data_IF_585188821480
#
_entry.id   IF_585188821480
#
_cell.length_a   1.000
_cell.length_b   1.000
_cell.length_c   1.000
_cell.angle_alpha   90.00
_cell.angle_beta   90.00
_cell.angle_gamma   90.00
#
_symmetry.space_group_name_H-M   'P 1'
#
loop_
_entity.id
_entity.type
_entity.pdbx_description
1 polymer ?
#
# COMPACT_ATOMS: atom_id res chain seq x y z
N UNK A 1 -16.50 9.95 98.25
CA UNK A 1 -16.96 11.32 97.75
C UNK A 1 -16.01 11.53 96.31
N UNK A 2 -17.09 11.75 95.34
CA UNK A 2 -16.72 11.96 94.23
C UNK A 2 -15.66 13.28 94.27
N UNK A 3 -14.52 13.35 93.23
CA UNK A 3 -14.17 14.59 92.77
C UNK A 3 -13.79 14.39 91.08
N UNK A 4 -13.30 15.27 90.49
CA UNK A 4 -13.74 14.71 88.75
C UNK A 4 -12.64 16.01 88.54
N UNK A 5 -11.75 14.81 87.52
CA UNK A 5 -10.29 15.19 86.72
C UNK A 5 -10.84 16.30 85.69
N UNK A 6 -10.01 17.46 86.11
CA UNK A 6 -10.64 18.47 84.80
C UNK A 6 -9.59 18.13 83.82
N UNK A 7 -10.28 18.55 82.48
CA UNK A 7 -9.30 18.62 81.48
C UNK A 7 -9.45 20.14 81.06
N UNK A 8 -7.75 20.76 80.78
CA UNK A 8 -7.14 21.66 79.71
C UNK A 8 -6.26 21.49 78.73
N UNK A 9 -7.14 22.06 77.55
CA UNK A 9 -6.09 21.63 76.39
C UNK A 9 -5.11 23.31 75.70
N UNK A 10 -3.84 22.73 75.38
CA UNK A 10 -2.99 23.73 75.26
C UNK A 10 -3.12 23.90 73.56
N UNK A 11 -2.50 24.93 73.18
CA UNK A 11 -2.86 26.45 72.22
C UNK A 11 -2.36 26.01 70.52
N UNK A 12 -3.09 26.19 69.58
CA UNK A 12 -2.77 25.91 68.04
C UNK A 12 -2.45 26.83 67.63
N UNK A 13 -0.59 27.14 67.62
CA UNK A 13 -0.13 28.04 66.54
C UNK A 13 -0.44 28.05 65.20
N UNK A 14 -0.46 29.29 64.59
CA UNK A 14 -0.05 29.89 63.02
C UNK A 14 0.38 28.58 62.02
N UNK A 15 -0.52 29.02 60.69
CA UNK A 15 -0.58 28.54 59.96
C UNK A 15 -0.98 29.84 57.76
N UNK A 16 -1.22 30.99 58.72
CA UNK A 16 -2.08 31.49 57.74
C UNK A 16 -1.30 32.63 56.83
N UNK A 17 0.02 33.07 57.20
CA UNK A 17 0.48 34.15 56.49
C UNK A 17 1.62 33.73 55.30
N UNK A 18 2.07 32.23 55.50
CA UNK A 18 3.12 31.74 54.61
C UNK A 18 2.14 31.63 53.31
N UNK A 19 1.03 31.35 52.79
CA UNK A 19 0.26 31.22 51.37
C UNK A 19 -0.02 32.30 50.48
N UNK A 20 -0.49 33.48 50.98
CA UNK A 20 -0.02 35.05 50.63
C UNK A 20 0.56 35.26 49.84
N UNK A 21 2.17 35.68 50.39
CA UNK A 21 3.33 35.49 50.18
C UNK A 21 3.04 35.03 48.79
N UNK A 22 3.23 33.89 48.88
CA UNK A 22 3.38 32.74 47.26
C UNK A 22 2.57 32.67 46.58
N UNK A 23 1.92 32.53 46.96
CA UNK A 23 0.10 33.26 45.87
C UNK A 23 0.57 34.60 45.43
N UNK A 24 1.12 35.72 45.60
CA UNK A 24 1.35 36.85 45.46
C UNK A 24 2.40 36.56 44.27
N UNK A 25 3.66 36.27 44.90
CA UNK A 25 4.82 35.62 44.07
C UNK A 25 4.82 34.98 42.90
N UNK A 26 3.86 33.86 42.75
CA UNK A 26 3.17 33.18 41.60
C UNK A 26 2.63 34.32 40.81
N UNK A 27 1.47 34.79 41.02
CA UNK A 27 0.64 35.98 40.37
C UNK A 27 1.53 36.95 39.44
N UNK A 28 2.76 37.36 40.18
CA UNK A 28 3.76 38.56 39.10
C UNK A 28 4.82 37.52 38.39
N UNK A 29 4.99 36.56 38.57
CA UNK A 29 5.95 35.42 37.91
C UNK A 29 5.04 34.93 36.76
N UNK A 30 3.89 34.61 36.64
CA UNK A 30 3.04 34.67 36.03
C UNK A 30 2.25 35.64 35.03
N UNK A 31 1.92 36.67 35.33
CA UNK A 31 1.99 37.90 34.53
C UNK A 31 3.66 38.44 34.11
N UNK A 32 4.59 37.78 34.14
CA UNK A 32 5.84 38.41 33.48
C UNK A 32 6.36 37.44 32.35
N UNK A 33 5.74 36.06 32.71
CA UNK A 33 5.53 34.65 31.79
C UNK A 33 4.59 35.42 30.66
N UNK A 34 3.30 35.79 31.24
CA UNK A 34 2.28 36.29 30.07
C UNK A 34 2.92 37.62 29.24
N UNK A 35 3.21 38.31 29.76
CA UNK A 35 3.80 39.39 29.24
C UNK A 35 4.92 39.30 27.83
N UNK A 36 6.44 38.49 28.43
CA UNK A 36 7.26 37.42 27.77
C UNK A 36 6.48 36.69 26.46
N UNK A 37 5.85 36.52 27.11
CA UNK A 37 5.21 34.90 26.13
C UNK A 37 4.36 36.49 24.90
N UNK A 38 3.74 37.05 24.85
CA UNK A 38 3.32 38.24 24.55
C UNK A 38 4.34 38.83 22.92
N UNK A 39 5.75 39.10 24.03
CA UNK A 39 6.88 39.70 23.48
C UNK A 39 7.49 38.91 22.19
N UNK A 40 6.91 37.45 22.60
CA UNK A 40 7.96 36.87 22.14
C UNK A 40 7.03 36.72 20.81
N UNK A 41 5.64 36.59 20.79
CA UNK A 41 4.58 36.26 19.98
C UNK A 41 4.89 37.82 18.79
N UNK A 42 5.00 39.12 19.12
CA UNK A 42 4.83 40.12 18.87
C UNK A 42 6.12 39.88 17.71
N UNK A 43 7.67 39.31 18.25
CA UNK A 43 8.78 39.78 17.46
C UNK A 43 8.64 38.12 16.72
N UNK A 44 7.82 37.21 16.60
CA UNK A 44 7.89 35.96 16.15
C UNK A 44 6.99 36.92 14.88
N UNK A 45 5.72 37.38 15.09
CA UNK A 45 5.19 37.97 14.16
C UNK A 45 5.64 38.82 12.97
N UNK A 46 6.28 39.59 13.96
CA UNK A 46 6.97 40.84 13.11
C UNK A 46 7.99 39.95 12.07
N UNK A 47 9.18 39.33 12.56
CA UNK A 47 10.05 38.37 11.53
C UNK A 47 9.09 37.55 10.49
N UNK A 48 7.65 36.54 10.61
CA UNK A 48 6.98 35.88 9.58
C UNK A 48 6.80 37.29 8.92
N UNK A 49 6.70 38.19 9.21
CA UNK A 49 5.95 39.22 8.16
C UNK A 49 7.27 40.04 7.68
N UNK A 50 8.05 40.25 8.17
CA UNK A 50 9.17 40.30 7.22
C UNK A 50 10.02 39.56 6.63
N UNK A 51 9.69 38.12 6.79
CA UNK A 51 10.22 36.92 5.61
C UNK A 51 8.99 37.22 4.57
N UNK A 52 7.77 37.22 4.37
CA UNK A 52 6.69 37.42 3.83
C UNK A 52 6.55 38.26 2.86
N UNK A 53 7.29 39.57 3.20
CA UNK A 53 7.56 40.43 2.70
C UNK A 53 9.16 40.33 1.44
N UNK A 54 10.12 39.77 2.41
CA UNK A 54 11.64 39.64 1.50
C UNK A 54 10.98 38.80 0.75
N UNK A 55 10.22 37.97 0.80
CA UNK A 55 9.60 36.54 -0.13
C UNK A 55 8.68 37.16 -1.63
N UNK A 56 8.43 38.45 -1.13
CA UNK A 56 7.68 38.87 -2.01
C UNK A 56 8.27 39.98 -2.92
N UNK A 57 9.09 40.53 -2.23
CA UNK A 57 10.15 41.49 -2.87
C UNK A 57 11.42 40.28 -4.19
N UNK A 58 11.85 39.15 -3.67
CA UNK A 58 12.11 37.99 -4.52
C UNK A 58 11.56 37.84 -5.52
N UNK A 59 10.18 37.48 -5.11
CA UNK A 59 9.20 37.04 -6.14
C UNK A 59 8.87 38.41 -7.46
N UNK A 60 9.11 39.77 -7.06
CA UNK A 60 9.03 40.35 -7.94
C UNK A 60 10.47 40.39 -8.53
N UNK A 61 11.51 40.62 -7.87
CA UNK A 61 12.59 40.45 -8.48
C UNK A 61 12.59 39.43 -10.01
N UNK A 62 12.03 38.32 -9.19
CA UNK A 62 12.57 37.44 -9.83
C UNK A 62 11.51 36.96 -11.91
N UNK A 63 9.82 37.62 -10.93
CA UNK A 63 9.69 38.46 -12.36
C UNK A 63 9.81 39.09 -13.55
N UNK A 64 10.68 40.48 -12.76
CA UNK A 64 11.03 41.30 -13.57
C UNK A 64 12.66 41.15 -14.16
N UNK A 65 13.46 39.71 -13.65
CA UNK A 65 14.76 38.90 -13.80
C UNK A 65 14.28 38.31 -15.46
N UNK A 66 12.91 37.59 -15.52
CA UNK A 66 12.91 36.42 -16.49
C UNK A 66 11.97 37.19 -17.19
N UNK A 67 12.02 38.53 -17.14
CA UNK A 67 11.10 39.50 -18.10
C UNK A 67 11.90 40.42 -18.92
N UNK A 68 13.34 40.61 -18.15
CA UNK A 68 14.24 41.31 -19.00
C UNK A 68 15.51 39.79 -19.70
N UNK A 69 15.31 38.44 -19.08
CA UNK A 69 15.99 37.47 -19.98
C UNK A 69 15.13 37.30 -21.65
N UNK A 70 13.23 37.10 -21.51
CA UNK A 70 12.94 37.12 -22.33
C UNK A 70 12.86 38.22 -23.52
N UNK A 71 13.24 39.52 -23.22
CA UNK A 71 13.36 40.72 -23.91
C UNK A 71 14.77 40.54 -24.50
N UNK A 72 15.78 40.41 -23.67
CA UNK A 72 17.02 40.07 -24.04
C UNK A 72 16.83 38.82 -25.48
N UNK A 73 16.04 37.77 -24.99
CA UNK A 73 15.71 36.96 -25.96
C UNK A 73 15.17 37.07 -27.61
N UNK A 74 14.13 37.86 -27.47
CA UNK A 74 13.12 38.17 -28.45
C UNK A 74 14.22 39.27 -29.24
N UNK A 75 15.17 40.16 -28.77
CA UNK A 75 16.24 41.63 -29.73
C UNK A 75 16.98 40.20 -29.97
N UNK A 76 17.42 39.14 -29.42
CA UNK A 76 19.08 38.56 -30.15
C UNK A 76 18.11 37.54 -31.15
N UNK A 77 16.51 37.32 -31.55
CA UNK A 77 16.25 36.87 -32.40
C UNK A 77 15.82 37.46 -33.98
N UNK A 78 15.42 39.44 -33.50
CA UNK A 78 15.01 39.96 -34.36
C UNK A 78 16.21 40.51 -35.36
N UNK A 79 16.95 40.84 -35.07
CA UNK A 79 18.54 41.57 -35.95
C UNK A 79 19.18 40.95 -36.58
N UNK A 80 19.16 40.81 -37.89
CA UNK A 80 20.72 40.32 -38.60
C UNK A 80 21.93 41.21 -38.68
N UNK A 81 23.22 39.95 -38.02
CA UNK A 81 24.53 40.72 -37.62
C UNK A 81 25.76 40.39 -38.79
N UNK A 82 25.40 41.62 -39.56
CA UNK A 82 26.71 41.32 -40.66
C UNK A 82 28.38 40.92 -39.69
N UNK A 83 28.83 41.32 -38.98
CA UNK A 83 29.60 40.70 -38.28
C UNK A 83 30.61 39.19 -37.24
N UNK A 84 31.48 38.97 -37.56
CA UNK A 84 31.56 37.62 -37.28
C UNK A 84 31.79 37.29 -35.90
N UNK A 85 32.68 39.12 -35.03
CA UNK A 85 32.48 38.74 -33.60
C UNK A 85 31.13 39.19 -33.15
N UNK A 86 30.14 39.75 -34.03
CA UNK A 86 28.96 39.63 -33.01
C UNK A 86 28.31 38.58 -33.51
N UNK A 87 28.30 38.19 -33.97
CA UNK A 87 27.84 36.48 -33.76
C UNK A 87 28.42 35.65 -32.72
N UNK A 88 29.32 35.66 -32.63
CA UNK A 88 29.91 34.96 -31.58
C UNK A 88 29.32 35.37 -30.15
N UNK A 89 29.38 36.66 -29.82
CA UNK A 89 28.74 37.04 -28.78
C UNK A 89 26.85 36.69 -28.72
N UNK A 90 26.60 36.73 -29.32
CA UNK A 90 25.07 36.07 -29.81
C UNK A 90 25.09 34.78 -29.77
N UNK A 91 25.69 34.09 -30.18
CA UNK A 91 25.82 31.94 -29.60
C UNK A 91 26.02 32.13 -27.91
N UNK A 92 27.17 33.26 -27.34
CA UNK A 92 27.26 33.02 -25.98
C UNK A 92 25.95 33.30 -25.38
N UNK A 93 25.43 34.36 -25.76
CA UNK A 93 24.31 34.87 -24.64
C UNK A 93 23.14 34.12 -24.76
N UNK A 94 22.96 33.69 -26.24
CA UNK A 94 21.69 32.68 -26.11
C UNK A 94 22.25 31.20 -25.34
N UNK A 95 23.25 30.96 -25.23
CA UNK A 95 23.17 29.95 -24.13
C UNK A 95 23.47 30.24 -23.06
N UNK A 96 24.03 31.05 -22.84
CA UNK A 96 23.69 31.74 -21.26
C UNK A 96 22.15 31.79 -20.85
N UNK A 97 21.38 32.14 -21.80
CA UNK A 97 19.96 32.12 -21.64
C UNK A 97 19.22 30.78 -21.26
N UNK A 98 19.85 29.87 -22.35
CA UNK A 98 19.20 29.12 -22.17
C UNK A 98 19.72 27.87 -20.40
N UNK A 99 20.86 28.08 -20.23
CA UNK A 99 20.99 27.77 -18.94
C UNK A 99 21.24 28.40 -17.51
N UNK A 100 20.02 29.68 -17.70
CA UNK A 100 19.66 30.56 -16.95
C UNK A 100 18.14 29.62 -16.70
N UNK A 101 17.64 29.21 -17.65
CA UNK A 101 16.27 28.72 -17.66
C UNK A 101 16.14 27.47 -17.39
N UNK A 102 17.28 26.52 -17.30
CA UNK A 102 17.71 25.57 -17.09
C UNK A 102 17.85 25.47 -15.10
N UNK A 103 18.53 26.53 -15.12
CA UNK A 103 18.50 26.63 -13.49
C UNK A 103 17.29 27.05 -12.77
N UNK A 104 16.54 27.88 -13.41
CA UNK A 104 14.93 27.83 -12.70
C UNK A 104 14.14 27.17 -12.59
N UNK A 105 14.24 25.98 -13.56
CA UNK A 105 13.58 24.73 -13.25
C UNK A 105 13.98 23.92 -12.47
N UNK A 106 15.60 23.75 -12.33
CA UNK A 106 16.39 22.88 -11.47
C UNK A 106 15.41 23.51 -10.37
N UNK A 107 15.76 24.77 -9.80
CA UNK A 107 15.42 25.33 -8.57
C UNK A 107 14.25 25.40 -8.21
N UNK A 108 13.25 25.35 -8.83
CA UNK A 108 11.66 24.76 -8.76
C UNK A 108 11.33 23.30 -8.65
N UNK A 109 11.92 22.59 -9.23
CA UNK A 109 12.35 21.22 -9.22
C UNK A 109 12.55 20.74 -8.16
N UNK A 110 13.82 20.93 -7.27
CA UNK A 110 14.23 20.96 -6.10
C UNK A 110 13.48 21.40 -4.85
N UNK A 111 13.29 22.59 -5.19
CA UNK A 111 11.41 23.14 -4.21
C UNK A 111 10.58 22.04 -4.06
N UNK A 112 10.39 21.35 -4.89
CA UNK A 112 8.94 20.19 -4.83
C UNK A 112 9.53 19.07 -4.57
N UNK A 113 10.58 18.97 -5.09
CA UNK A 113 11.60 17.32 -4.72
C UNK A 113 11.12 17.85 -2.77
N UNK A 114 12.13 18.95 -2.44
CA UNK A 114 11.67 18.93 -0.95
C UNK A 114 10.51 19.38 0.13
N UNK A 115 9.94 20.01 -0.51
CA UNK A 115 8.50 19.49 -0.16
C UNK A 115 7.93 18.28 0.08
N UNK A 116 8.29 17.38 -1.02
CA UNK A 116 7.66 16.05 -0.76
C UNK A 116 8.01 15.67 0.11
N UNK A 117 9.50 15.30 0.05
CA UNK A 117 10.31 14.67 1.24
C UNK A 117 10.04 14.90 2.84
N UNK A 118 9.64 16.48 3.08
CA UNK A 118 9.16 16.84 4.48
C UNK A 118 7.64 16.04 4.59
N UNK A 119 6.97 16.22 3.65
CA UNK A 119 5.61 15.44 3.88
C UNK A 119 5.72 13.86 4.12
N UNK A 120 6.56 13.16 3.57
CA UNK A 120 7.15 11.57 3.34
C UNK A 120 7.75 11.33 5.17
N UNK A 121 8.44 12.72 5.53
CA UNK A 121 9.02 12.52 6.57
C UNK A 121 8.04 12.78 7.93
N UNK A 122 7.10 13.55 7.52
CA UNK A 122 5.58 13.69 8.55
C UNK A 122 5.32 12.38 8.92
N UNK A 123 5.37 12.08 7.84
CA UNK A 123 4.19 10.35 7.56
C UNK A 123 4.59 9.42 8.14
N UNK A 124 6.34 9.19 7.54
CA UNK A 124 6.94 8.18 8.62
C UNK A 124 7.09 8.69 10.05
N UNK A 125 7.09 9.57 10.84
CA UNK A 125 7.21 9.90 11.98
C UNK A 125 6.06 9.70 12.91
N UNK A 126 5.07 10.23 12.48
CA UNK A 126 3.39 9.59 12.60
C UNK A 126 3.31 8.33 12.71
N UNK A 127 3.65 7.20 11.35
CA UNK A 127 3.52 6.07 11.31
C UNK A 127 4.28 5.62 12.41
N UNK A 128 5.40 5.79 12.66
CA UNK A 128 6.25 5.58 13.71
C UNK A 128 5.61 5.58 15.05
N UNK A 129 5.55 6.98 15.38
CA UNK A 129 4.37 7.41 16.56
C UNK A 129 3.75 6.64 17.04
N UNK A 130 2.86 5.64 15.80
CA UNK A 130 1.35 4.79 16.25
C UNK A 130 2.11 3.45 16.28
N UNK A 131 3.33 3.09 15.90
CA UNK A 131 3.70 2.02 16.23
C UNK A 131 4.50 1.79 17.51
N UNK A 132 4.60 2.90 18.24
CA UNK A 132 5.47 2.95 19.71
C UNK A 132 4.14 2.91 20.40
N UNK A 133 3.50 3.97 20.51
CA UNK A 133 2.23 3.93 20.91
C UNK A 133 1.20 2.45 21.51
N UNK A 134 1.07 1.35 20.00
CA UNK A 134 0.83 0.11 19.90
C UNK A 134 1.63 -0.85 20.77
N UNK A 135 2.84 -0.24 20.83
CA UNK A 135 3.92 -1.43 21.73
C UNK A 135 4.24 -0.77 22.94
N UNK A 136 3.05 -0.69 23.81
CA UNK A 136 3.35 -0.89 25.44
C UNK A 136 4.21 -2.31 25.98
N UNK A 137 5.24 -2.10 26.27
CA UNK A 137 5.93 -3.93 26.82
C UNK A 137 5.23 -4.60 27.80
N UNK A 138 4.54 -5.47 26.96
CA UNK A 138 4.01 -6.40 28.02
C UNK A 138 5.49 -7.00 28.80
N UNK A 139 5.17 -6.79 30.26
CA UNK A 139 6.13 -7.66 31.16
C UNK A 139 5.99 -8.14 31.46
N UNK A 140 7.09 -9.08 30.47
CA UNK A 140 7.90 -10.45 30.79
C UNK A 140 8.25 -10.05 32.53
N UNK A 141 7.41 -11.02 33.22
CA UNK A 141 7.86 -11.20 34.50
C UNK A 141 9.26 -12.36 34.02
N UNK A 142 10.66 -12.04 34.34
CA UNK A 142 11.31 -13.25 34.98
C UNK A 142 11.93 -13.25 36.13
N UNK A 143 11.75 -14.43 36.72
CA UNK A 143 12.35 -15.44 37.83
C UNK A 143 12.21 -16.36 38.41
N UNK A 144 12.29 -17.35 39.18
CA UNK A 144 13.94 -17.49 38.49
C UNK A 144 14.07 -19.60 38.74
N UNK A 145 14.91 -19.61 37.54
CA UNK A 145 15.40 -21.63 37.96
C UNK A 145 15.85 -22.39 39.61
N UNK A 146 15.53 -23.37 38.98
CA UNK A 146 17.01 -24.17 39.65
C UNK A 146 17.09 -25.24 39.41
N UNK A 147 18.17 -25.38 38.73
CA UNK A 147 19.04 -26.62 38.34
C UNK A 147 19.02 -27.82 38.84
N UNK A 148 18.09 -29.09 38.58
CA UNK A 148 18.92 -30.15 38.34
C UNK A 148 18.28 -31.40 37.43
N UNK A 149 19.32 -32.42 37.24
CA UNK A 149 19.33 -33.28 36.45
C UNK A 149 18.19 -34.56 36.84
N UNK A 150 17.23 -34.89 35.89
CA UNK A 150 17.48 -36.68 35.68
C UNK A 150 16.46 -36.56 35.24
N UNK A 151 16.99 -37.85 34.26
CA UNK A 151 15.83 -39.10 33.08
C UNK A 151 14.79 -39.02 33.78
N UNK A 152 13.66 -39.36 33.43
CA UNK A 152 12.64 -40.50 32.92
C UNK A 152 11.09 -40.27 31.99
N UNK A 153 11.23 -41.08 30.84
CA UNK A 153 10.18 -41.77 30.21
C UNK A 153 8.58 -40.99 30.84
N UNK A 154 7.78 -40.21 29.70
CA UNK A 154 6.49 -40.60 30.17
C UNK A 154 5.74 -39.48 28.86
N UNK A 155 4.95 -39.70 27.64
CA UNK A 155 4.27 -39.32 27.20
C UNK A 155 3.08 -38.52 28.05
N UNK A 156 3.02 -37.21 27.54
CA UNK A 156 1.70 -36.13 27.36
C UNK A 156 1.60 -35.15 26.15
N UNK A 157 0.51 -36.18 25.58
CA UNK A 157 0.05 -35.75 23.67
C UNK A 157 -0.86 -34.61 24.63
N UNK A 158 0.01 -32.89 24.72
CA UNK A 158 -0.61 -32.23 24.40
C UNK A 158 -1.12 -32.06 22.73
N UNK A 159 -2.51 -32.57 22.51
CA UNK A 159 -3.02 -32.75 21.02
C UNK A 159 -3.68 -30.85 20.67
N UNK A 160 -2.69 -30.53 19.64
CA UNK A 160 -2.96 -29.26 19.17
C UNK A 160 -4.10 -29.52 17.98
N UNK A 161 -5.11 -28.80 18.44
CA UNK A 161 -6.62 -29.61 17.62
C UNK A 161 -6.62 -28.93 15.77
N UNK A 162 -5.23 -28.49 15.81
CA UNK A 162 -5.32 -28.30 13.61
C UNK A 162 -4.07 -28.64 13.10
N UNK A 163 -3.22 -29.89 13.58
CA UNK A 163 -2.12 -30.19 13.00
C UNK A 163 -3.18 -31.03 11.77
N UNK A 164 -3.32 -30.28 10.77
CA UNK A 164 -3.74 -30.50 8.81
C UNK A 164 -2.29 -31.73 8.94
N UNK A 165 -2.28 -32.79 8.86
CA UNK A 165 -1.20 -33.26 7.88
C UNK A 165 -1.35 -32.71 6.28
N UNK A 166 -0.98 -31.84 5.87
CA UNK A 166 -0.99 -31.32 4.21
C UNK A 166 0.45 -31.86 3.91
N UNK A 167 -0.01 -32.61 3.09
CA UNK A 167 0.77 -33.15 1.62
C UNK A 167 1.66 -32.29 1.40
N UNK A 168 3.17 -32.73 1.41
CA UNK A 168 4.39 -31.25 0.74
C UNK A 168 4.08 -31.40 -0.97
N UNK A 169 3.85 -29.98 -1.38
CA UNK A 169 4.10 -30.29 -2.50
C UNK A 169 5.27 -30.23 -3.11
N UNK A 170 5.69 -31.26 -3.99
CA UNK A 170 7.22 -30.96 -4.49
C UNK A 170 7.46 -30.12 -5.96
N UNK A 171 8.18 -29.06 -6.01
CA UNK A 171 8.72 -28.42 -6.92
C UNK A 171 8.54 -28.81 -8.23
N UNK A 172 8.93 -30.12 -8.35
CA UNK A 172 8.34 -30.48 -9.95
C UNK A 172 6.91 -30.88 -10.08
N UNK A 173 5.77 -30.90 -9.10
CA UNK A 173 4.80 -30.86 -9.13
C UNK A 173 4.18 -29.44 -9.38
N UNK A 174 4.80 -28.42 -9.11
CA UNK A 174 4.64 -27.07 -9.11
C UNK A 174 4.68 -26.48 -10.58
N UNK A 175 5.87 -27.65 -11.20
CA UNK A 175 6.51 -26.84 -12.46
C UNK A 175 5.47 -27.48 -13.87
N UNK A 176 4.80 -28.77 -13.27
CA UNK A 176 3.81 -29.38 -14.30
C UNK A 176 2.88 -28.87 -13.88
N UNK A 177 2.20 -28.43 -13.24
CA UNK A 177 0.70 -27.61 -12.86
C UNK A 177 1.17 -26.32 -13.13
N UNK A 178 2.18 -25.34 -13.61
CA UNK A 178 2.90 -24.07 -13.95
C UNK A 178 2.49 -24.21 -15.34
N UNK A 179 3.14 -25.44 -15.83
CA UNK A 179 3.01 -25.93 -17.81
C UNK A 179 2.07 -25.93 -18.53
N UNK A 180 1.13 -26.77 -17.57
CA UNK A 180 -0.51 -27.16 -18.04
C UNK A 180 -1.41 -25.78 -17.63
N UNK A 181 -0.88 -25.48 -16.96
CA UNK A 181 -1.86 -23.77 -16.96
C UNK A 181 -1.68 -22.77 -17.54
N UNK A 182 -0.09 -22.92 -18.51
CA UNK A 182 0.08 -21.76 -19.03
C UNK A 182 -0.44 -22.41 -20.55
N UNK A 183 -0.45 -23.71 -20.87
CA UNK A 183 -0.92 -23.93 -21.95
C UNK A 183 -2.47 -23.62 -22.26
N UNK A 184 -3.08 -23.92 -21.28
CA UNK A 184 -4.58 -23.90 -20.48
C UNK A 184 -5.00 -21.95 -21.03
N UNK A 185 -3.94 -20.98 -20.30
CA UNK A 185 -3.92 -19.82 -20.93
C UNK A 185 -3.94 -19.15 -22.49
N UNK A 186 -3.08 -20.12 -22.98
CA UNK A 186 -2.57 -19.67 -24.48
C UNK A 186 -2.98 -20.03 -24.86
N UNK A 187 -4.37 -21.35 -24.65
CA UNK A 187 -5.63 -21.89 -25.46
C UNK A 187 -6.82 -20.71 -25.88
N UNK A 188 -6.76 -20.17 -23.80
CA UNK A 188 -7.95 -19.11 -23.92
C UNK A 188 -7.68 -17.83 -24.56
N UNK A 189 -6.27 -17.65 -24.98
CA UNK A 189 -5.79 -15.84 -25.12
C UNK A 189 -5.52 -15.60 -26.94
N UNK A 190 -5.55 -17.09 -27.71
CA UNK A 190 -5.57 -17.08 -28.82
C UNK A 190 -6.75 -17.43 -29.59
N UNK A 191 -7.84 -17.90 -28.41
CA UNK A 191 -9.29 -17.45 -29.09
C UNK A 191 -10.10 -16.21 -29.52
N UNK A 192 -10.77 -16.11 -30.50
CA UNK A 192 -11.25 -15.07 -31.04
C UNK A 192 -12.89 -15.00 -30.75
N UNK A 193 -13.75 -15.87 -29.81
CA UNK A 193 -14.88 -16.17 -29.98
C UNK A 193 -15.54 -15.64 -28.79
N UNK A 194 -14.98 -14.39 -27.87
CA UNK A 194 -14.66 -13.69 -26.64
C UNK A 194 -16.26 -12.50 -26.91
N UNK A 195 -16.93 -12.49 -26.41
CA UNK A 195 -17.64 -11.50 -26.15
C UNK A 195 -17.04 -9.95 -25.43
N UNK A 196 -17.27 -9.14 -26.40
CA UNK A 196 -16.76 -7.65 -25.52
C UNK A 196 -18.16 -6.98 -25.27
N UNK A 197 -18.42 -6.02 -24.50
CA UNK A 197 -19.38 -4.95 -24.59
C UNK A 197 -19.15 -3.63 -25.28
N UNK A 198 -17.94 -3.60 -25.62
CA UNK A 198 -17.62 -2.66 -26.93
C UNK A 198 -17.02 -0.93 -25.41
N UNK A 199 -17.56 -1.33 -24.36
CA UNK A 199 -17.40 -0.23 -23.70
C UNK A 199 -16.48 -0.67 -22.35
N UNK A 200 -14.98 0.75 -22.18
CA UNK A 200 -14.25 0.28 -21.32
C UNK A 200 -15.26 1.53 -20.11
N UNK A 201 -14.71 0.38 -18.80
CA UNK A 201 -14.68 1.16 -17.83
C UNK A 201 -13.32 1.53 -17.00
N UNK A 202 -13.09 3.10 -16.64
CA UNK A 202 -11.75 3.87 -16.07
C UNK A 202 -10.42 3.07 -17.08
N UNK A 203 -10.45 2.68 -18.45
CA UNK A 203 -9.62 2.26 -19.21
C UNK A 203 -9.43 0.37 -19.12
N UNK A 204 -10.27 -0.05 -18.63
CA UNK A 204 -10.31 -1.35 -18.07
C UNK A 204 -11.53 -2.06 -19.48
N UNK A 205 -11.21 -2.90 -20.24
CA UNK A 205 -11.57 -3.58 -21.17
C UNK A 205 -12.15 -4.93 -20.09
N UNK A 206 -13.10 -5.07 -20.91
CA UNK A 206 -13.67 -6.88 -20.18
C UNK A 206 -13.59 -7.73 -21.56
N UNK A 207 -13.58 -8.65 -21.61
CA UNK A 207 -13.96 -10.41 -22.52
C UNK A 207 -14.44 -11.37 -21.61
N UNK A 208 -15.47 -11.79 -22.06
CA UNK A 208 -15.48 -12.76 -21.91
C UNK A 208 -16.30 -14.20 -22.25
N UNK A 209 -16.35 -15.11 -22.59
CA UNK A 209 -17.24 -16.51 -23.04
C UNK A 209 -17.41 -17.67 -21.87
N UNK A 210 -18.48 -18.34 -22.39
CA UNK A 210 -18.69 -19.26 -22.23
C UNK A 210 -18.12 -20.78 -22.52
N UNK A 211 -17.88 -21.30 -22.02
CA UNK A 211 -16.79 -22.84 -21.95
C UNK A 211 -17.93 -23.83 -22.22
N UNK A 212 -18.97 -23.97 -21.76
CA UNK A 212 -20.06 -24.83 -22.19
C UNK A 212 -21.38 -24.39 -23.19
N UNK A 213 -22.15 -25.37 -23.05
CA UNK A 213 -23.57 -25.23 -23.93
C UNK A 213 -24.18 -24.66 -22.63
N UNK A 214 -23.99 -25.14 -21.82
CA UNK A 214 -24.87 -24.75 -20.42
C UNK A 214 -24.88 -23.65 -19.64
N UNK A 215 -23.48 -22.93 -20.56
CA UNK A 215 -23.80 -21.21 -20.07
C UNK A 215 -23.52 -20.80 -18.41
N UNK A 216 -22.78 -22.14 -18.28
CA UNK A 216 -22.69 -22.43 -16.91
C UNK A 216 -20.95 -21.88 -16.04
N UNK A 217 -20.13 -22.54 -16.83
CA UNK A 217 -19.08 -22.45 -17.15
C UNK A 217 -18.54 -20.88 -17.86
N UNK A 218 -17.85 -20.13 -16.92
CA UNK A 218 -17.76 -18.53 -17.79
C UNK A 218 -15.95 -18.36 -17.60
N UNK A 219 -15.63 -18.18 -18.71
CA UNK A 219 -13.83 -17.72 -18.52
C UNK A 219 -13.96 -16.23 -18.95
N UNK A 220 -13.48 -15.84 -18.41
CA UNK A 220 -13.39 -14.13 -18.22
C UNK A 220 -11.80 -13.51 -18.48
N UNK A 221 -11.57 -12.36 -18.74
CA UNK A 221 -10.79 -11.74 -18.49
C UNK A 221 -11.01 -10.23 -18.64
N UNK A 222 -10.26 -9.42 -18.06
CA UNK A 222 -9.99 -7.73 -17.63
C UNK A 222 -8.55 -7.36 -18.23
N UNK A 223 -8.83 -6.11 -18.86
CA UNK A 223 -6.94 -5.60 -19.43
C UNK A 223 -7.13 -4.33 -19.51
N UNK A 224 -5.99 -3.94 -19.24
CA UNK A 224 -5.76 -2.47 -19.61
C UNK A 224 -4.37 -2.50 -19.36
N UNK A 225 -3.78 -1.36 -20.22
CA UNK A 225 -2.59 -0.74 -20.51
C UNK A 225 -1.82 0.42 -19.60
N UNK A 226 -0.96 0.03 -18.78
CA UNK A 226 0.02 0.78 -18.20
C UNK A 226 1.17 1.71 -18.65
N UNK A 227 1.36 2.84 -19.21
CA UNK A 227 2.81 3.49 -19.35
C UNK A 227 3.68 3.99 -18.62
N UNK A 228 5.13 3.57 -18.59
CA UNK A 228 6.35 4.24 -18.22
C UNK A 228 6.43 3.30 -16.89
N UNK A 229 5.87 1.76 -16.82
CA UNK A 229 6.16 0.91 -16.23
C UNK A 229 6.42 -0.65 -16.77
N UNK A 230 7.76 -1.36 -15.93
CA UNK A 230 8.16 -2.69 -16.65
C UNK A 230 7.01 -3.21 -16.54
N UNK A 231 7.28 -4.48 -17.54
CA UNK A 231 6.70 -6.39 -16.96
C UNK A 231 7.25 -6.34 -15.75
N UNK A 232 8.06 -6.10 -15.30
CA UNK A 232 8.91 -7.16 -14.30
C UNK A 232 8.86 -6.48 -13.49
N UNK A 233 8.81 -5.14 -13.21
CA UNK A 233 8.20 -4.30 -11.81
C UNK A 233 6.65 -4.45 -11.67
N UNK A 234 6.18 -4.21 -12.33
CA UNK A 234 4.52 -4.63 -12.50
C UNK A 234 3.88 -5.89 -11.64
N UNK A 235 4.85 -7.06 -12.17
CA UNK A 235 4.68 -8.16 -12.12
C UNK A 235 5.16 -8.43 -9.93
N UNK A 236 6.35 -7.72 -10.10
CA UNK A 236 6.86 -7.91 -8.61
C UNK A 236 6.08 -7.15 -7.78
N UNK A 237 5.88 -6.27 -7.81
CA UNK A 237 4.68 -5.05 -7.27
C UNK A 237 3.16 -6.29 -7.19
N UNK A 238 2.59 -6.61 -8.28
CA UNK A 238 1.35 -7.53 -8.11
C UNK A 238 1.87 -9.11 -7.48
N UNK A 239 2.43 -9.82 -7.32
CA UNK A 239 3.12 -10.46 -6.64
C UNK A 239 2.93 -9.98 -5.02
N UNK A 240 3.86 -9.18 -4.64
CA UNK A 240 4.04 -8.72 -2.94
C UNK A 240 2.36 -8.70 -2.78
N UNK A 241 1.82 -8.06 -3.57
CA UNK A 241 -0.04 -7.81 -3.20
C UNK A 241 -0.95 -8.73 -3.29
N UNK A 242 -0.43 -9.68 -4.09
CA UNK A 242 -1.37 -10.94 -4.17
C UNK A 242 -0.87 -12.04 -3.07
N UNK A 243 -0.16 -12.08 -2.72
CA UNK A 243 0.30 -13.02 -1.98
C UNK A 243 0.75 -12.90 -0.35
N UNK A 244 0.55 -11.23 -0.04
CA UNK A 244 0.55 -11.26 1.47
C UNK A 244 -1.11 -10.91 1.67
N UNK A 245 -1.29 -11.97 2.72
CA UNK A 245 -2.40 -12.08 3.74
C UNK A 245 -3.29 -10.35 3.95
N UNK A 246 -2.51 -9.21 4.42
CA UNK A 246 -3.10 -8.10 4.55
C UNK A 246 -3.26 -7.15 3.61
N UNK A 247 -2.67 -7.54 2.09
CA UNK A 247 -3.01 -7.06 0.63
C UNK A 247 -3.77 -7.28 -0.06
N UNK A 248 -3.40 -8.80 0.19
CA UNK A 248 -4.76 -9.46 -0.14
C UNK A 248 -6.22 -9.38 0.18
N UNK A 249 -5.94 -9.35 1.59
CA UNK A 249 -7.75 -8.83 1.94
C UNK A 249 -8.21 -7.16 1.57
N UNK A 250 -7.00 -6.59 1.46
CA UNK A 250 -7.57 -5.06 0.44
C UNK A 250 -7.91 -4.82 -0.41
N UNK A 251 -7.54 -6.05 -1.09
CA UNK A 251 -8.16 -5.96 -3.04
C UNK A 251 -9.86 -6.81 -2.84
N UNK A 252 -10.49 -6.83 -2.05
CA UNK A 252 -11.69 -7.48 -2.05
C UNK A 252 -12.53 -6.25 -1.10
N UNK A 253 -13.69 -6.32 -1.78
CA UNK A 253 -15.20 -5.26 -1.01
C UNK A 253 -15.11 -6.33 0.35
N UNK A 254 -15.33 -5.23 1.60
CA UNK A 254 -15.95 -5.50 3.09
C UNK A 254 -17.06 -6.23 3.00
N UNK A 255 -17.92 -6.22 2.14
CA UNK A 255 -18.79 -7.46 2.02
C UNK A 255 -18.78 -8.32 1.45
N UNK A 256 -16.93 -8.99 1.46
CA UNK A 256 -15.97 -10.62 1.42
C UNK A 256 -15.58 -10.75 2.00
N UNK A 257 -15.64 -11.41 3.12
CA UNK A 257 -14.44 -12.05 3.94
C UNK A 257 -12.98 -12.82 2.67
N UNK A 258 -12.33 -12.47 2.97
CA UNK A 258 -11.07 -13.15 1.82
C UNK A 258 -9.74 -12.84 2.86
N UNK A 259 -9.04 -14.59 3.51
CA UNK A 259 -8.34 -14.72 4.10
C UNK A 259 -7.34 -15.82 3.06
N UNK A 260 -6.00 -15.40 3.05
CA UNK A 260 -5.46 -16.08 2.74
C UNK A 260 -4.07 -16.77 3.54
N UNK A 261 -3.57 -18.11 3.81
CA UNK A 261 -3.17 -18.48 4.80
C UNK A 261 -2.02 -19.67 3.84
N UNK A 262 -0.79 -19.02 4.42
CA UNK A 262 0.76 -19.46 3.57
C UNK A 262 0.65 -20.75 4.26
N UNK A 263 0.94 -22.37 3.16
CA UNK A 263 0.73 -23.69 4.24
C UNK A 263 2.07 -23.96 4.04
N UNK A 264 3.00 -23.43 2.77
CA UNK A 264 4.27 -23.98 2.45
C UNK A 264 4.59 -23.02 1.91
N UNK A 265 5.82 -22.79 1.66
CA UNK A 265 6.65 -21.73 0.61
C UNK A 265 7.49 -22.90 -0.31
N UNK A 266 7.20 -23.32 -1.45
CA UNK A 266 8.16 -24.26 -2.29
C UNK A 266 9.40 -23.75 -2.72
N UNK A 267 9.53 -22.44 -3.11
CA UNK A 267 10.25 -21.79 -3.07
C UNK A 267 10.09 -20.27 -2.94
N UNK A 268 10.96 -19.30 -3.70
CA UNK A 268 10.54 -17.63 -4.02
C UNK A 268 9.53 -17.67 -4.83
N UNK A 269 8.80 -18.65 -5.83
CA UNK A 269 8.05 -18.40 -6.93
C UNK A 269 6.63 -18.68 -6.97
N UNK A 270 6.72 -20.04 -6.09
CA UNK A 270 5.58 -21.39 -5.80
C UNK A 270 5.37 -21.50 -4.21
N UNK A 271 4.19 -20.64 -4.27
CA UNK A 271 3.85 -20.52 -3.07
C UNK A 271 2.53 -21.74 -3.05
N UNK A 272 2.01 -22.33 -1.70
CA UNK A 272 0.44 -23.33 -1.72
C UNK A 272 0.08 -22.17 -0.48
N UNK A 273 -1.06 -21.37 -0.57
CA UNK A 273 -1.90 -21.47 0.15
C UNK A 273 -3.34 -21.84 0.24
N UNK A 274 -3.93 -21.83 1.86
CA UNK A 274 -5.11 -22.20 1.66
C UNK A 274 -5.88 -20.60 1.68
N UNK A 275 -6.98 -20.04 0.85
CA UNK A 275 -7.85 -19.24 0.78
C UNK A 275 -8.95 -19.38 1.16
N UNK A 276 -9.18 -18.79 1.95
CA UNK A 276 -11.45 -18.76 2.52
C UNK A 276 -11.48 -17.44 2.22
N UNK A 277 -12.54 -17.93 1.95
CA UNK A 277 -14.06 -16.70 0.90
C UNK A 277 -14.82 -16.86 2.03
N UNK A 278 -15.60 -15.97 2.32
CA UNK A 278 -16.92 -15.71 3.25
C UNK A 278 -17.66 -14.00 2.83
N UNK A 279 -18.99 -14.61 2.88
CA UNK A 279 -20.20 -13.27 2.81
C UNK A 279 -20.67 -13.08 4.42
N UNK A 280 -20.70 -11.87 4.45
CA UNK A 280 -21.28 -11.85 5.83
C UNK A 280 -22.61 -12.70 6.07
N UNK A 281 -23.79 -12.36 4.89
CA UNK A 281 -25.12 -12.70 4.54
C UNK A 281 -25.04 -14.30 4.00
N UNK A 282 -23.60 -14.79 4.23
CA UNK A 282 -24.17 -16.07 3.99
C UNK A 282 -23.63 -17.35 5.06
N UNK A 283 -23.73 -18.29 5.47
CA UNK A 283 -23.26 -18.64 6.31
C UNK A 283 -22.11 -19.97 6.08
N UNK A 284 -21.81 -20.17 4.45
CA UNK A 284 -20.89 -20.63 3.42
C UNK A 284 -19.72 -20.13 3.71
N UNK A 285 -18.93 -20.93 3.82
CA UNK A 285 -17.24 -20.56 3.78
C UNK A 285 -16.59 -21.37 2.55
N UNK A 286 -16.24 -20.82 1.82
CA UNK A 286 -15.33 -21.47 0.48
C UNK A 286 -14.01 -21.70 1.00
N UNK A 287 -13.34 -22.92 1.05
CA UNK A 287 -12.09 -22.86 0.89
C UNK A 287 -11.51 -23.66 -0.16
N UNK A 288 -10.44 -22.87 -0.46
CA UNK A 288 -9.68 -23.33 -1.60
C UNK A 288 -7.72 -23.85 -1.60
N UNK A 289 -7.57 -24.32 -1.45
CA UNK A 289 -5.94 -24.80 -1.89
C UNK A 289 -5.40 -24.23 -3.10
N UNK A 290 -4.52 -23.16 -2.82
CA UNK A 290 -4.33 -23.27 -4.36
C UNK A 290 -2.60 -22.58 -4.36
N UNK A 291 -2.25 -23.46 -5.34
CA UNK A 291 -0.99 -22.99 -5.99
C UNK A 291 -1.05 -21.70 -6.44
N UNK A 292 0.13 -20.69 -6.09
CA UNK A 292 0.14 -19.22 -6.40
C UNK A 292 1.72 -19.91 -7.00
N UNK A 293 2.01 -19.35 -8.52
CA UNK A 293 3.35 -19.67 -9.16
C UNK A 293 3.40 -18.73 -10.07
N UNK A 294 4.42 -17.58 -10.00
CA UNK A 294 4.88 -16.91 -10.82
C UNK A 294 6.04 -17.34 -11.50
N UNK A 295 6.08 -17.08 -12.73
CA UNK A 295 7.61 -17.23 -13.81
C UNK A 295 7.25 -16.39 -14.86
N UNK A 296 8.30 -16.45 -15.52
CA UNK A 296 8.49 -15.70 -16.98
C UNK A 296 8.01 -16.19 -18.06
N UNK A 297 7.81 -15.51 -18.98
CA UNK A 297 7.58 -15.90 -20.66
C UNK A 297 8.35 -15.20 -21.48
N UNK A 298 8.11 -15.72 -23.00
CA UNK A 298 8.95 -14.90 -24.01
C UNK A 298 8.52 -13.22 -23.78
N UNK A 299 7.43 -13.13 -23.70
CA UNK A 299 6.95 -11.70 -23.76
C UNK A 299 6.38 -11.00 -22.54
N UNK A 300 6.81 -11.77 -21.24
CA UNK A 300 6.37 -10.37 -20.23
C UNK A 300 6.43 -11.75 -19.01
N UNK A 301 5.67 -11.52 -17.88
CA UNK A 301 5.40 -12.54 -17.09
C UNK A 301 3.97 -12.89 -16.60
N UNK A 302 4.07 -14.21 -15.70
CA UNK A 302 2.00 -14.85 -15.47
C UNK A 302 2.82 -15.12 -13.91
N UNK A 303 1.62 -14.74 -13.47
CA UNK A 303 1.44 -15.46 -11.95
C UNK A 303 0.12 -16.41 -12.19
N UNK A 304 0.07 -17.14 -12.23
CA UNK A 304 -1.28 -18.53 -12.09
C UNK A 304 -1.69 -18.83 -10.46
N UNK A 305 -2.57 -18.85 -10.54
CA UNK A 305 -3.96 -19.06 -9.37
C UNK A 305 -4.34 -20.44 -9.56
N UNK A 306 -4.18 -21.51 -8.91
CA UNK A 306 -4.40 -22.91 -9.66
C UNK A 306 -5.53 -23.48 -8.44
N UNK A 307 -6.27 -23.94 -8.16
CA UNK A 307 -6.68 -24.74 -7.02
C UNK A 307 -5.98 -26.23 -7.29
N UNK A 308 -5.16 -26.78 -6.10
CA UNK A 308 -5.38 -27.86 -6.11
C UNK A 308 -5.92 -28.82 -5.94
N UNK A 309 -6.02 -30.38 -5.88
CA UNK A 309 -7.11 -31.12 -6.23
C UNK A 309 -7.03 -31.41 -4.34
N UNK A 310 -8.71 -31.65 -3.98
CA UNK A 310 -8.77 -31.32 -2.26
C UNK A 310 -8.70 -33.14 -2.31
N UNK A 311 -7.73 -34.15 -3.10
CA UNK A 311 -7.60 -35.25 -2.43
C UNK A 311 -6.59 -35.25 -1.63
N UNK A 312 -5.51 -34.48 -1.76
CA UNK A 312 -4.97 -34.28 -0.68
C UNK A 312 -4.67 -33.45 0.53
N UNK A 313 -6.00 -33.14 0.99
CA UNK A 313 -6.33 -32.72 2.03
C UNK A 313 -7.13 -33.59 2.64
N UNK A 314 -6.95 -34.67 3.12
CA UNK A 314 -7.83 -35.69 4.52
C UNK A 314 -8.74 -34.36 5.32
N UNK A 315 -9.68 -34.37 5.49
CA UNK A 315 -10.06 -33.77 6.28
C UNK A 315 -9.68 -34.58 7.79
N UNK A 316 -8.49 -34.13 8.19
CA UNK A 316 -7.89 -34.20 9.67
C UNK A 316 -9.19 -34.00 10.75
N UNK A 317 -10.41 -33.60 10.74
CA UNK A 317 -11.33 -33.80 11.27
C UNK A 317 -12.37 -33.81 10.01
N UNK A 318 -13.77 -34.33 10.12
CA UNK A 318 -14.76 -34.07 9.54
C UNK A 318 -15.06 -32.92 10.14
N UNK A 319 -14.86 -31.90 10.08
CA UNK A 319 -15.14 -30.70 10.98
C UNK A 319 -16.74 -30.59 10.37
N UNK A 320 -17.65 -30.97 11.17
CA UNK A 320 -18.94 -30.99 11.36
C UNK A 320 -19.68 -29.57 11.03
N UNK A 321 -19.14 -28.68 10.46
CA UNK A 321 -19.55 -27.06 10.20
C UNK A 321 -20.14 -27.44 8.52
N UNK A 322 -21.75 -27.56 8.72
CA UNK A 322 -22.51 -27.93 7.37
C UNK A 322 -22.19 -26.70 6.17
N UNK A 323 -21.14 -25.91 6.51
CA UNK A 323 -21.25 -24.97 5.46
C UNK A 323 -20.20 -24.82 4.99
N UNK A 324 -19.31 -25.58 5.04
CA UNK A 324 -17.87 -25.63 4.03
C UNK A 324 -17.90 -26.14 2.92
N UNK A 325 -17.45 -25.15 2.04
CA UNK A 325 -17.36 -25.88 0.55
C UNK A 325 -15.88 -25.91 -0.27
N UNK A 326 -15.51 -26.49 -0.51
CA UNK A 326 -14.29 -26.56 -1.48
C UNK A 326 -14.50 -26.31 -2.89
N UNK A 327 -13.53 -25.09 -3.07
CA UNK A 327 -14.10 -24.31 -4.31
C UNK A 327 -12.59 -24.69 -5.31
N UNK A 328 -12.87 -25.35 -6.70
CA UNK A 328 -12.15 -25.23 -7.78
C UNK A 328 -11.73 -23.78 -7.92
N UNK A 329 -10.59 -23.19 -8.60
CA UNK A 329 -9.74 -22.19 -9.01
C UNK A 329 -9.15 -22.33 -10.09
N UNK A 330 -9.04 -21.66 -10.95
CA UNK A 330 -8.24 -21.12 -12.12
C UNK A 330 -8.24 -19.63 -12.51
N UNK A 331 -7.48 -18.72 -12.29
CA UNK A 331 -7.28 -17.72 -12.84
C UNK A 331 -5.76 -17.24 -13.09
N UNK A 332 -5.15 -15.95 -13.59
CA UNK A 332 -3.94 -15.93 -14.00
C UNK A 332 -3.97 -14.11 -13.93
N UNK A 333 -3.16 -13.39 -13.94
CA UNK A 333 -2.16 -12.28 -14.07
C UNK A 333 -1.70 -12.32 -15.19
N UNK A 334 -1.13 -12.22 -16.34
CA UNK A 334 -0.35 -11.27 -17.40
C UNK A 334 0.39 -10.27 -17.33
N UNK A 335 1.61 -9.82 -17.42
CA UNK A 335 1.96 -8.88 -17.71
C UNK A 335 2.89 -9.05 -19.21
N UNK A 336 2.18 -8.18 -20.35
CA UNK A 336 2.77 -8.03 -21.55
C UNK A 336 3.60 -6.80 -22.02
N UNK A 337 4.55 -6.94 -21.91
CA UNK A 337 5.65 -5.66 -22.81
C UNK A 337 5.51 -5.72 -23.96
N UNK A 338 4.84 -4.50 -24.69
CA UNK A 338 4.58 -3.45 -25.58
C UNK A 338 5.75 -2.90 -26.00
N UNK A 339 6.92 -3.60 -26.51
CA UNK A 339 8.07 -2.80 -26.56
C UNK A 339 8.42 -1.83 -27.23
N UNK A 340 7.27 -1.78 -28.35
CA UNK A 340 7.00 -1.06 -29.77
C UNK A 340 6.45 0.62 -29.24
N UNK A 341 5.50 0.44 -27.94
CA UNK A 341 4.64 1.37 -26.85
C UNK A 341 5.10 1.78 -25.86
N UNK A 342 6.37 1.29 -25.52
CA UNK A 342 7.11 1.59 -24.04
C UNK A 342 5.50 1.60 -23.04
N UNK A 343 4.88 0.17 -22.82
CA UNK A 343 3.78 0.30 -22.16
C UNK A 343 4.07 -1.69 -21.50
N UNK A 344 3.12 -1.46 -20.71
CA UNK A 344 2.68 -2.81 -20.57
C UNK A 344 0.81 -3.20 -20.41
N UNK A 345 0.91 -4.10 -21.05
CA UNK A 345 -0.71 -4.45 -20.98
C UNK A 345 -0.76 -5.74 -19.66
N UNK A 346 -1.35 -5.27 -19.21
CA UNK A 346 -1.69 -6.34 -17.97
C UNK A 346 -3.31 -6.56 -18.23
N UNK A 347 -3.35 -8.06 -17.83
CA UNK A 347 -4.31 -9.08 -18.35
C UNK A 347 -4.71 -9.45 -16.75
N UNK A 348 -6.02 -9.75 -16.36
CA UNK A 348 -6.23 -10.59 -15.45
C UNK A 348 -7.69 -11.63 -15.44
N UNK A 349 -7.16 -12.77 -15.98
CA UNK A 349 -8.23 -13.32 -16.58
C UNK A 349 -8.43 -14.51 -15.50
N UNK A 350 -9.89 -15.44 -16.00
CA UNK A 350 -9.83 -16.85 -15.03
C UNK A 350 -11.36 -17.44 -15.67
N UNK A 351 -11.77 -18.06 -14.45
CA UNK A 351 -12.44 -19.15 -14.77
C UNK A 351 -13.57 -18.91 -13.57
N UNK A 352 -15.22 -19.42 -14.11
CA UNK A 352 -15.63 -19.62 -12.83
C UNK A 352 -17.20 -20.39 -13.19
N UNK A 353 -17.38 -21.29 -12.39
CA UNK A 353 -18.87 -21.78 -12.38
C UNK A 353 -19.58 -20.90 -11.90
N UNK A 354 -20.85 -20.58 -12.28
CA UNK A 354 -21.68 -20.43 -11.30
C UNK A 354 -23.22 -21.25 -11.71
N UNK A 355 -24.22 -20.80 -11.01
CA UNK A 355 -25.38 -21.35 -10.42
C UNK A 355 -26.27 -20.29 -10.61
N UNK A 356 -26.12 -19.08 -11.32
CA UNK A 356 -27.16 -18.15 -11.30
C UNK A 356 -26.86 -16.99 -12.09
N UNK A 357 -27.60 -16.12 -13.07
CA UNK A 357 -27.17 -15.37 -13.44
C UNK A 357 -26.46 -14.06 -12.29
N UNK A 358 -27.45 -13.66 -11.38
CA UNK A 358 -27.29 -12.69 -10.12
C UNK A 358 -25.48 -12.88 -9.43
N UNK A 359 -25.37 -14.35 -9.64
CA UNK A 359 -23.72 -15.09 -9.00
C UNK A 359 -22.25 -14.63 -9.96
N UNK A 360 -23.30 -14.71 -10.95
CA UNK A 360 -22.14 -14.34 -11.87
C UNK A 360 -21.83 -12.61 -12.03
N UNK A 361 -22.78 -12.14 -11.90
CA UNK A 361 -23.03 -10.94 -11.88
C UNK A 361 -21.99 -9.85 -10.41
N UNK A 362 -22.26 -10.78 -9.44
CA UNK A 362 -21.64 -10.16 -8.29
C UNK A 362 -20.30 -10.56 -8.50
N UNK A 363 -20.00 -11.91 -9.10
CA UNK A 363 -18.35 -12.02 -9.74
C UNK A 363 -18.09 -11.20 -10.20
N UNK A 364 -18.41 -10.72 -11.25
CA UNK A 364 -17.86 -10.20 -12.12
C UNK A 364 -17.84 -8.58 -11.82
N UNK A 365 -18.97 -8.04 -11.21
CA UNK A 365 -18.50 -6.73 -10.32
C UNK A 365 -16.95 -6.97 -9.59
N UNK A 366 -17.59 -7.73 -8.73
CA UNK A 366 -16.09 -8.10 -7.37
C UNK A 366 -15.06 -8.05 -8.41
N UNK A 367 -14.69 -8.95 -9.62
CA UNK A 367 -13.59 -9.14 -10.01
C UNK A 367 -13.39 -7.49 -10.56
N UNK A 368 -14.13 -6.54 -11.05
CA UNK A 368 -13.76 -5.15 -11.31
C UNK A 368 -13.35 -4.14 -10.86
N UNK A 369 -14.17 -4.55 -9.51
CA UNK A 369 -13.50 -3.73 -8.28
C UNK A 369 -12.07 -4.23 -7.57
N UNK A 370 -12.00 -5.56 -7.40
CA UNK A 370 -10.79 -6.34 -7.53
C UNK A 370 -9.42 -5.50 -8.10
N UNK A 371 -9.56 -5.37 -9.43
CA UNK A 371 -8.88 -4.86 -10.30
C UNK A 371 -8.39 -3.07 -10.16
N UNK A 372 -9.84 -2.20 -9.90
CA UNK A 372 -9.09 -1.07 -9.42
C UNK A 372 -8.29 -0.61 -8.74
N UNK A 373 -8.89 -1.59 -7.35
CA UNK A 373 -8.18 -1.71 -5.88
C UNK A 373 -6.99 -2.03 -6.11
N UNK A 374 -6.52 -3.41 -7.13
CA UNK A 374 -5.39 -3.82 -7.06
C UNK A 374 -4.51 -2.50 -8.21
N UNK A 375 -5.04 -2.07 -8.77
CA UNK A 375 -4.45 -0.56 -10.03
C UNK A 375 -3.72 0.28 -8.51
N UNK A 376 -4.92 0.70 -8.20
CA UNK A 376 -4.50 1.47 -7.19
C UNK A 376 -2.81 1.38 -5.68
N UNK A 377 -3.50 0.36 -5.90
CA UNK A 377 -2.53 -0.67 -4.45
C UNK A 377 -0.92 -0.61 -5.78
N UNK A 378 -1.10 -1.11 -6.46
CA UNK A 378 0.48 -1.73 -7.09
C UNK A 378 0.79 -0.69 -8.52
N UNK A 379 -0.46 -0.06 -9.06
CA UNK A 379 0.43 0.90 -10.33
C UNK A 379 0.69 2.61 -9.02
N UNK A 380 -0.02 2.59 -8.44
CA UNK A 380 -0.52 3.95 -7.45
C UNK A 380 -0.71 4.98 -8.21
N UNK A 381 -0.89 6.10 -7.44
CA UNK A 381 -1.89 7.22 -8.10
C UNK A 381 -1.02 7.61 -9.45
N UNK A 382 -1.86 8.22 -9.97
CA UNK A 382 -1.33 8.69 -11.79
C UNK A 382 -1.04 10.17 -11.50
N UNK A 383 -1.59 10.63 -10.62
CA UNK A 383 -1.37 12.35 -9.99
C UNK A 383 -1.43 12.63 -8.13
N UNK A 384 -0.66 13.19 -8.47
CA UNK A 384 -0.34 13.49 -6.62
C UNK A 384 -1.08 15.19 -6.54
N UNK A 385 -2.02 15.29 -6.02
CA UNK A 385 -2.73 16.78 -5.53
C UNK A 385 -1.25 17.07 -4.56
N UNK A 386 -0.42 17.88 -4.67
CA UNK A 386 0.48 18.66 -4.51
C UNK A 386 0.14 19.84 -3.75
#
# INVERSE_FOLDING_TARGET
>A
MRSLVSIQPRPKALKVEVSSVSEAASSAADTRRQRHRVVVKRAYHQRLNRLRDLRREESVLQTQFHTALVHIATLLRDKPTQNASSTTIRALLASYVGLLTLKCQLEEEQLELSATMERYTLFHSRVQQLVTENTSPIQYVTLPTPIDRALVTSTNKSVNPLAVTIDSVSLSTCYEVSRRTWSDIQTFMARTDHFHLGSQVFGWEHRYRFADRSERHLQYSISKTFPSISAQELSRRSWRAMTTETSYQALHTSSMTSRLRLIQRVDEHNLIFLRLLGRPNQETVFKTRCLISRFQVERGYVTIYRSMNPEYVQPAVKEDSPHTVWLEMFSWTYFEELKEENKVRFEFGGEMRHQSTDNARFWMMELLLMALRWENMVVGPRFTLT
#
